data_IF_265285424895
#
_entry.id   IF_265285424895
#
_cell.length_a   1.000
_cell.length_b   1.000
_cell.length_c   1.000
_cell.angle_alpha   90.00
_cell.angle_beta   90.00
_cell.angle_gamma   90.00
#
_symmetry.space_group_name_H-M   'P 1'
#
loop_
_entity.id
_entity.type
_entity.pdbx_description
1 polymer ?
#
# COMPACT_ATOMS: atom_id res chain seq x y z
N UNK A 1 9.62 11.82 0.65
CA UNK A 1 10.04 13.00 0.20
C UNK A 1 8.82 14.07 0.26
N UNK A 2 7.35 13.85 -0.47
CA UNK A 2 6.31 14.37 -0.49
C UNK A 2 5.84 14.70 0.85
N UNK A 3 5.67 14.32 2.05
CA UNK A 3 5.67 14.80 3.21
C UNK A 3 6.70 15.66 3.84
N UNK A 4 7.51 15.44 3.76
CA UNK A 4 8.73 16.35 4.39
C UNK A 4 8.44 17.71 3.64
N UNK A 5 8.06 17.84 2.09
CA UNK A 5 8.21 18.99 1.51
C UNK A 5 7.17 19.48 1.44
N UNK A 6 5.65 19.28 2.26
CA UNK A 6 4.31 19.31 2.47
C UNK A 6 4.90 20.20 4.13
N UNK A 7 5.36 19.22 4.72
CA UNK A 7 5.72 20.19 6.42
C UNK A 7 6.81 21.46 6.12
N UNK A 8 7.56 21.25 5.48
CA UNK A 8 8.46 22.57 5.40
C UNK A 8 8.49 23.38 5.21
N UNK A 9 7.50 23.42 3.59
CA UNK A 9 7.10 24.18 2.84
C UNK A 9 5.96 24.87 3.01
N UNK A 10 4.80 24.47 3.72
CA UNK A 10 3.55 24.70 3.52
C UNK A 10 3.76 26.17 4.27
N UNK A 11 4.43 26.37 5.76
CA UNK A 11 4.30 28.13 6.30
C UNK A 11 4.82 28.81 4.79
N UNK A 12 6.06 28.84 4.34
CA UNK A 12 6.53 29.77 3.55
C UNK A 12 5.77 29.81 1.80
N UNK A 13 5.05 28.87 1.66
CA UNK A 13 4.10 28.93 0.86
C UNK A 13 2.79 29.79 1.00
N UNK A 14 2.77 29.50 2.20
CA UNK A 14 1.35 30.25 2.53
C UNK A 14 1.37 31.83 3.12
N UNK A 15 2.62 32.37 3.15
CA UNK A 15 3.33 33.57 3.38
C UNK A 15 3.22 34.25 2.30
N UNK A 16 4.04 33.40 1.19
CA UNK A 16 3.77 34.09 -0.12
C UNK A 16 2.30 34.34 -0.54
N UNK A 17 1.83 33.09 -0.45
CA UNK A 17 0.20 33.73 -0.78
C UNK A 17 -0.88 34.65 -0.01
N UNK A 18 -0.06 35.50 0.91
CA UNK A 18 -0.93 36.33 1.83
C UNK A 18 0.11 37.57 1.63
N UNK A 19 1.22 37.83 0.77
CA UNK A 19 2.16 38.60 0.69
C UNK A 19 1.28 39.98 -0.27
N UNK A 20 0.02 39.20 -1.08
CA UNK A 20 -1.11 40.13 -1.70
C UNK A 20 -0.30 40.65 -2.92
N UNK A 21 1.06 40.28 -3.29
CA UNK A 21 1.57 40.29 -4.97
C UNK A 21 1.88 39.65 -5.79
N UNK A 22 0.82 39.66 -6.98
CA UNK A 22 0.76 38.68 -7.60
C UNK A 22 2.02 37.76 -7.86
N UNK A 23 3.27 38.09 -7.85
CA UNK A 23 4.42 37.26 -8.05
C UNK A 23 4.99 36.49 -7.51
N UNK A 24 4.68 36.77 -6.01
CA UNK A 24 4.65 35.84 -4.94
C UNK A 24 4.10 35.17 -4.79
N UNK A 25 2.36 35.46 -4.70
CA UNK A 25 1.57 33.93 -4.44
C UNK A 25 1.40 32.88 -6.03
N UNK A 26 1.73 33.80 -7.07
CA UNK A 26 2.06 32.78 -7.96
C UNK A 26 3.02 31.56 -7.39
N UNK A 27 4.53 32.30 -6.91
CA UNK A 27 5.18 31.30 -6.48
C UNK A 27 5.15 30.12 -5.01
N UNK A 28 4.42 30.95 -4.59
CA UNK A 28 3.75 29.98 -3.54
C UNK A 28 2.51 29.03 -3.98
N UNK A 29 1.75 29.05 -4.54
CA UNK A 29 1.41 28.22 -5.04
C UNK A 29 1.46 27.02 -6.30
N UNK A 30 2.95 27.60 -6.85
CA UNK A 30 4.04 26.87 -7.30
C UNK A 30 4.52 25.91 -6.83
N UNK A 31 5.14 26.28 -5.73
CA UNK A 31 5.74 25.49 -4.52
C UNK A 31 4.72 24.74 -4.03
N UNK A 32 3.65 24.43 -3.56
CA UNK A 32 2.40 24.16 -3.06
C UNK A 32 2.23 22.76 -4.43
N UNK A 33 1.77 23.48 -5.50
CA UNK A 33 1.28 22.43 -6.81
C UNK A 33 2.49 21.36 -6.94
N UNK A 34 4.20 21.70 -6.74
CA UNK A 34 5.06 20.63 -7.02
C UNK A 34 5.10 19.90 -5.83
N UNK A 35 5.17 20.13 -4.78
CA UNK A 35 4.93 19.21 -3.42
C UNK A 35 3.93 18.47 -4.07
N UNK A 36 2.49 18.77 -4.03
CA UNK A 36 1.51 18.07 -3.75
C UNK A 36 1.76 16.78 -5.02
N UNK A 37 2.24 17.15 -6.44
CA UNK A 37 2.72 16.17 -7.05
C UNK A 37 3.50 15.08 -6.90
N UNK A 38 4.59 15.76 -6.06
CA UNK A 38 5.29 14.41 -5.62
C UNK A 38 4.42 13.39 -4.58
N UNK A 39 3.54 13.95 -3.98
CA UNK A 39 2.86 13.14 -3.26
C UNK A 39 1.97 12.01 -4.18
N UNK A 40 0.88 12.77 -5.60
CA UNK A 40 0.15 12.56 -5.65
C UNK A 40 0.99 11.32 -6.95
N UNK A 41 1.99 11.50 -7.23
CA UNK A 41 2.62 10.64 -8.50
C UNK A 41 3.25 9.20 -7.74
N UNK A 42 3.75 9.30 -5.97
CA UNK A 42 4.07 8.08 -5.36
C UNK A 42 2.81 7.16 -5.31
N UNK A 43 1.64 8.19 -5.03
CA UNK A 43 0.14 7.44 -4.60
C UNK A 43 -0.18 6.69 -6.32
N UNK A 44 -0.03 7.44 -7.36
CA UNK A 44 -0.53 6.56 -8.60
C UNK A 44 0.31 5.24 -9.02
N UNK A 45 1.46 5.25 -7.89
CA UNK A 45 2.21 4.11 -8.27
C UNK A 45 2.25 2.94 -7.52
N UNK A 46 2.26 3.23 -6.68
CA UNK A 46 1.93 1.85 -5.36
C UNK A 46 0.60 1.77 -5.35
N UNK A 47 -0.43 2.52 -5.39
CA UNK A 47 -2.41 1.90 -5.45
C UNK A 47 -2.28 0.88 -6.46
N UNK A 48 -1.58 1.06 -7.49
CA UNK A 48 -2.43 -0.34 -8.16
C UNK A 48 -1.82 -1.38 -8.14
N UNK A 49 -0.36 -1.32 -7.23
CA UNK A 49 0.25 -2.18 -6.64
C UNK A 49 0.10 -3.43 -5.72
N UNK A 50 -1.09 -2.52 -4.81
CA UNK A 50 -1.64 -3.12 -3.82
C UNK A 50 -2.89 -3.75 -4.15
N UNK A 51 -3.37 -3.83 -4.77
CA UNK A 51 -4.73 -4.30 -5.08
C UNK A 51 -4.51 -5.98 -6.23
N UNK A 52 -4.78 -6.62 -5.70
CA UNK A 52 -5.19 -8.06 -6.72
C UNK A 52 -5.75 -7.50 -7.79
N UNK A 53 -5.17 -8.45 -9.25
CA UNK A 53 -5.51 -8.13 -10.76
C UNK A 53 -6.91 -8.21 -10.91
N UNK A 54 -7.47 -9.24 -10.54
CA UNK A 54 -8.73 -9.83 -10.65
C UNK A 54 -9.86 -9.05 -9.45
N UNK A 55 -10.00 -8.30 -8.54
CA UNK A 55 -10.57 -6.96 -8.11
C UNK A 55 -9.76 -6.05 -8.55
N UNK A 56 -9.05 -4.88 -9.01
CA UNK A 56 -8.45 -4.11 -9.06
C UNK A 56 -9.16 -2.71 -9.45
N UNK A 57 -10.08 -2.85 -10.31
CA UNK A 57 -10.80 -1.80 -10.81
C UNK A 57 -11.58 -1.49 -9.68
N UNK A 58 -12.94 -2.40 -9.24
CA UNK A 58 -13.64 -2.59 -7.98
C UNK A 58 -12.98 -2.02 -6.58
N UNK A 59 -12.28 -2.85 -6.32
CA UNK A 59 -11.48 -2.18 -5.02
C UNK A 59 -10.87 -0.36 -4.76
N UNK A 60 -10.23 -0.19 -6.14
CA UNK A 60 -9.78 1.07 -6.42
C UNK A 60 -10.22 1.99 -6.18
N UNK A 61 -11.58 1.88 -7.09
CA UNK A 61 -13.14 2.57 -7.54
C UNK A 61 -13.70 2.67 -5.64
N UNK A 62 -14.00 1.91 -5.23
CA UNK A 62 -14.55 1.77 -3.48
C UNK A 62 -13.68 3.07 -3.06
N UNK A 63 -12.28 2.35 -3.05
CA UNK A 63 -11.57 2.89 -1.98
C UNK A 63 -11.15 4.79 -2.49
N UNK A 64 -11.14 4.87 -3.54
CA UNK A 64 -11.18 6.04 -3.93
C UNK A 64 -12.57 7.04 -3.95
N UNK A 65 -13.86 6.45 -4.07
CA UNK A 65 -14.93 7.09 -3.63
C UNK A 65 -15.09 7.44 -2.47
N UNK A 66 -15.22 6.21 -1.39
CA UNK A 66 -15.03 6.96 0.29
C UNK A 66 -13.70 7.83 0.30
N UNK A 67 -12.72 7.85 -0.23
CA UNK A 67 -12.10 9.13 -0.30
C UNK A 67 -12.34 10.23 -0.12
N UNK A 68 -12.45 10.64 -1.43
CA UNK A 68 -13.24 11.56 -2.43
C UNK A 68 -14.16 12.30 -1.20
N UNK A 69 -15.36 11.62 -0.81
CA UNK A 69 -16.05 11.74 0.18
C UNK A 69 -15.69 12.76 1.26
N UNK A 70 -14.70 11.70 2.06
CA UNK A 70 -14.09 12.38 3.11
C UNK A 70 -13.62 14.02 2.93
N UNK A 71 -12.63 13.77 1.92
CA UNK A 71 -11.61 14.97 1.01
C UNK A 71 -12.66 16.14 0.86
N UNK A 72 -14.12 15.68 0.61
CA UNK A 72 -14.59 16.77 -0.07
C UNK A 72 -15.08 17.95 1.33
N UNK A 73 -15.02 17.06 2.69
CA UNK A 73 -15.37 18.10 3.73
C UNK A 73 -14.34 18.92 4.12
N UNK A 74 -12.62 18.82 3.45
CA UNK A 74 -11.86 19.22 4.00
C UNK A 74 -11.87 20.58 3.54
N UNK A 75 -12.04 21.12 2.93
CA UNK A 75 -12.26 22.84 2.34
C UNK A 75 -13.41 23.74 3.72
N UNK A 76 -14.19 23.10 3.27
CA UNK A 76 -14.94 23.51 4.96
C UNK A 76 -14.88 23.21 5.78
N UNK A 77 -13.96 22.23 6.35
CA UNK A 77 -13.03 22.34 7.85
C UNK A 77 -12.06 23.40 7.54
N UNK A 78 -11.54 23.89 6.49
CA UNK A 78 -10.43 24.78 6.60
C UNK A 78 -10.68 25.78 6.17
N UNK A 79 -12.17 26.67 5.45
CA UNK A 79 -12.59 27.13 5.61
C UNK A 79 -13.30 27.68 7.18
N UNK A 80 -13.71 26.66 7.80
CA UNK A 80 -14.33 26.87 9.31
C UNK A 80 -13.23 27.49 10.25
N UNK A 81 -12.18 26.76 10.17
CA UNK A 81 -11.05 27.03 11.30
C UNK A 81 -10.27 28.31 10.84
N UNK A 82 -10.50 29.21 9.52
CA UNK A 82 -9.78 30.54 9.45
C UNK A 82 -10.72 31.16 10.03
N UNK A 83 -12.73 30.78 9.91
CA UNK A 83 -13.55 31.79 10.53
C UNK A 83 -13.42 32.06 11.47
N UNK A 84 -13.31 31.06 12.59
CA UNK A 84 -13.08 30.52 13.81
C UNK A 84 -12.13 31.41 14.19
N UNK A 85 -10.64 31.16 14.01
CA UNK A 85 -9.60 31.46 14.21
C UNK A 85 -8.91 32.88 13.90
N UNK A 86 -9.32 33.79 13.11
CA UNK A 86 -9.29 35.09 12.57
C UNK A 86 -7.97 34.74 11.64
N UNK A 87 -7.06 33.75 11.24
CA UNK A 87 -6.02 33.44 10.81
C UNK A 87 -5.92 32.41 9.59
N UNK A 88 -5.37 33.56 8.26
CA UNK A 88 -5.23 33.19 6.72
C UNK A 88 -3.94 32.11 7.15
N UNK A 89 -3.55 31.80 8.12
CA UNK A 89 -1.98 30.56 7.91
C UNK A 89 -2.81 29.00 8.34
N UNK A 90 -4.30 29.23 8.77
CA UNK A 90 -4.42 28.36 9.55
C UNK A 90 -4.59 26.64 8.73
N UNK A 91 -4.65 27.19 7.37
CA UNK A 91 -4.60 26.13 6.51
C UNK A 91 -3.04 24.98 6.29
N UNK A 92 -2.25 26.28 6.31
CA UNK A 92 -0.70 25.99 6.74
C UNK A 92 -0.55 24.93 7.51
N UNK A 93 -1.46 25.65 8.77
CA UNK A 93 -0.77 24.27 10.35
C UNK A 93 -1.72 22.86 9.69
N UNK A 94 -3.17 23.10 9.34
CA UNK A 94 -3.16 21.59 9.44
C UNK A 94 -2.70 21.13 8.18
N UNK A 95 -2.08 21.30 6.68
CA UNK A 95 -1.47 20.61 5.78
C UNK A 95 -0.09 20.26 6.42
N UNK A 96 0.31 20.93 7.37
CA UNK A 96 1.68 20.46 8.05
C UNK A 96 1.27 19.20 9.03
N UNK A 97 -0.08 19.47 9.76
CA UNK A 97 -1.03 17.80 10.56
C UNK A 97 -1.03 16.86 9.41
N UNK A 98 -1.60 17.18 8.57
CA UNK A 98 -1.54 16.21 7.42
C UNK A 98 -0.54 15.57 6.82
N UNK A 99 0.57 16.39 6.60
CA UNK A 99 1.92 15.89 6.00
C UNK A 99 2.31 14.88 7.65
N UNK A 100 2.29 14.90 8.92
CA UNK A 100 3.04 14.24 10.06
C UNK A 100 1.85 13.01 9.75
N UNK A 101 1.32 12.53 9.57
CA UNK A 101 -0.18 11.42 9.08
C UNK A 101 0.68 10.96 8.09
N UNK A 102 1.01 12.10 6.77
CA UNK A 102 1.12 11.25 5.88
C UNK A 102 2.81 10.30 5.66
N UNK A 103 3.52 11.04 6.53
CA UNK A 103 5.04 10.52 7.17
C UNK A 103 4.96 9.34 8.04
N UNK A 104 4.12 9.24 9.23
CA UNK A 104 3.68 8.14 9.82
C UNK A 104 3.35 7.09 9.24
N UNK A 105 2.13 7.07 8.03
CA UNK A 105 1.62 6.40 6.85
C UNK A 105 3.16 5.90 5.74
N UNK A 106 3.48 6.59 5.06
CA UNK A 106 4.69 6.46 4.82
C UNK A 106 6.00 5.23 5.27
N UNK A 107 5.98 5.58 6.12
CA UNK A 107 6.94 4.92 7.22
C UNK A 107 6.84 3.60 7.71
N UNK A 108 4.66 3.34 8.08
CA UNK A 108 4.83 2.48 8.28
C UNK A 108 4.05 1.36 7.03
N UNK A 109 3.64 2.00 5.99
CA UNK A 109 4.05 1.18 4.89
C UNK A 109 5.15 0.44 4.38
N UNK A 110 4.64 -0.88 4.64
CA UNK A 110 5.43 -1.86 4.28
C UNK A 110 5.93 -1.99 2.67
N UNK A 111 6.85 -2.17 2.26
CA UNK A 111 7.90 -2.12 1.20
C UNK A 111 7.23 -3.38 0.36
N UNK A 112 6.43 -2.89 -0.63
CA UNK A 112 5.88 -3.93 -1.92
C UNK A 112 6.69 -4.09 -2.82
N UNK A 113 7.99 -3.25 -3.15
CA UNK A 113 8.64 -3.42 -4.29
C UNK A 113 9.46 -4.51 -4.81
N UNK A 114 9.73 -5.71 -3.89
CA UNK A 114 9.95 -7.25 -3.71
C UNK A 114 9.13 -8.25 -3.45
N UNK A 115 8.18 -7.98 -3.56
CA UNK A 115 7.11 -9.36 -4.07
C UNK A 115 6.43 -9.64 -5.35
N UNK A 116 6.25 -10.30 -5.96
CA UNK A 116 5.73 -10.77 -7.00
C UNK A 116 4.61 -10.32 -7.12
N UNK A 117 3.98 -9.55 -8.34
CA UNK A 117 1.97 -9.12 -8.12
C UNK A 117 1.42 -10.58 -7.94
N UNK A 118 0.77 -10.76 -6.77
CA UNK A 118 -0.25 -12.18 -6.92
C UNK A 118 -1.03 -11.79 -7.50
N UNK A 119 -0.62 -12.78 -8.73
CA UNK A 119 -1.27 -13.01 -10.11
C UNK A 119 -1.06 -12.49 -11.17
N UNK A 120 0.39 -11.99 -11.30
CA UNK A 120 0.60 -11.88 -12.79
C UNK A 120 1.77 -13.14 -13.22
N UNK A 121 1.62 -13.66 -14.40
CA UNK A 121 2.18 -14.90 -15.08
C UNK A 121 3.67 -14.30 -13.98
N UNK A 122 4.52 -15.31 -14.34
CA UNK A 122 6.02 -15.28 -13.53
C UNK A 122 7.04 -14.61 -14.72
N UNK A 123 7.25 -12.74 -14.27
CA UNK A 123 7.67 -12.00 -15.11
C UNK A 123 9.55 -12.25 -14.43
N UNK A 124 10.06 -13.50 -15.01
CA UNK A 124 11.68 -13.64 -14.63
C UNK A 124 11.98 -12.38 -15.26
N UNK A 125 12.98 -11.55 -14.44
CA UNK A 125 13.43 -10.53 -15.02
C UNK A 125 14.43 -10.58 -15.97
N UNK A 126 15.20 -11.94 -16.27
CA UNK A 126 16.12 -12.87 -16.36
C UNK A 126 16.23 -14.20 -16.78
N UNK A 127 17.05 -14.89 -17.34
CA UNK A 127 17.11 -16.42 -17.97
C UNK A 127 17.43 -17.07 -16.32
N UNK A 128 18.32 -16.23 -15.91
CA UNK A 128 18.77 -16.75 -14.87
C UNK A 128 17.79 -17.15 -13.72
N UNK A 129 17.00 -15.87 -13.57
CA UNK A 129 16.28 -15.67 -12.23
C UNK A 129 15.01 -16.90 -12.44
N UNK A 130 14.82 -17.08 -13.84
CA UNK A 130 13.77 -18.16 -14.47
C UNK A 130 14.27 -19.62 -13.84
N UNK A 131 15.21 -19.42 -13.70
CA UNK A 131 15.94 -20.92 -13.50
C UNK A 131 15.65 -21.18 -12.40
N UNK A 132 16.16 -20.13 -11.58
CA UNK A 132 16.31 -20.34 -9.65
C UNK A 132 14.52 -20.67 -9.49
N UNK A 133 13.61 -20.15 -10.31
CA UNK A 133 12.15 -19.76 -9.46
C UNK A 133 11.93 -21.21 -9.99
N UNK A 134 12.42 -21.90 -11.11
CA UNK A 134 11.99 -23.68 -11.74
C UNK A 134 12.60 -24.47 -10.53
N UNK A 135 13.72 -24.38 -10.11
CA UNK A 135 14.49 -25.28 -9.53
C UNK A 135 13.57 -25.17 -8.01
N UNK A 136 13.70 -23.99 -7.40
CA UNK A 136 12.78 -23.64 -6.30
C UNK A 136 11.43 -24.26 -6.43
N UNK A 137 11.01 -23.95 -7.31
CA UNK A 137 9.71 -25.33 -7.41
C UNK A 137 9.69 -26.35 -7.42
N UNK A 138 10.76 -27.20 -8.06
CA UNK A 138 11.02 -28.59 -7.80
C UNK A 138 11.09 -28.87 -6.68
N UNK A 139 12.09 -28.49 -6.64
CA UNK A 139 12.23 -28.80 -5.07
C UNK A 139 10.99 -28.48 -4.40
N UNK A 140 10.37 -28.08 -3.85
CA UNK A 140 9.45 -27.90 -2.98
C UNK A 140 8.39 -28.89 -3.22
N UNK A 141 8.11 -29.14 -5.31
CA UNK A 141 7.18 -30.47 -5.28
C UNK A 141 8.25 -31.55 -4.59
N UNK A 142 9.54 -32.04 -4.66
CA UNK A 142 9.77 -33.05 -4.32
C UNK A 142 9.86 -33.03 -2.84
N UNK A 143 10.19 -31.85 -2.05
CA UNK A 143 9.77 -31.82 -0.67
C UNK A 143 8.64 -32.60 -0.15
N UNK A 144 7.15 -32.45 -0.84
CA UNK A 144 5.52 -32.42 -0.84
C UNK A 144 5.95 -33.80 -0.95
N UNK A 145 6.09 -34.48 -1.59
CA UNK A 145 6.09 -36.00 -2.34
C UNK A 145 6.84 -36.73 -0.95
N UNK A 146 7.82 -36.52 -0.51
CA UNK A 146 8.30 -36.62 0.71
C UNK A 146 7.66 -36.97 1.58
N UNK A 147 7.24 -35.68 2.14
CA UNK A 147 5.95 -35.41 3.28
C UNK A 147 4.62 -36.36 3.07
N UNK A 148 4.24 -36.01 1.98
CA UNK A 148 2.98 -37.53 1.27
C UNK A 148 3.78 -38.59 1.79
N UNK A 149 4.38 -39.18 1.29
CA UNK A 149 5.02 -40.66 1.67
C UNK A 149 5.18 -41.07 2.68
N UNK A 150 5.91 -39.96 3.66
CA UNK A 150 5.65 -40.24 5.21
C UNK A 150 4.30 -40.32 5.62
N UNK A 151 3.17 -39.51 5.46
CA UNK A 151 2.14 -39.39 6.17
C UNK A 151 1.56 -40.75 5.23
N UNK A 152 1.78 -40.65 4.21
CA UNK A 152 1.17 -42.36 3.87
C UNK A 152 1.57 -43.95 4.67
N UNK A 153 2.92 -43.90 4.74
CA UNK A 153 3.29 -45.10 5.52
C UNK A 153 2.75 -44.86 6.98
N UNK A 154 2.48 -43.59 8.10
CA UNK A 154 1.85 -43.94 9.30
C UNK A 154 0.71 -43.89 9.50
N UNK A 155 -0.37 -43.97 8.59
CA UNK A 155 -1.54 -43.73 8.12
C UNK A 155 -1.86 -45.56 8.00
N UNK A 156 -0.62 -46.26 7.14
CA UNK A 156 -0.42 -47.50 6.56
C UNK A 156 -0.49 -48.15 8.31
N UNK A 157 0.30 -47.84 8.91
CA UNK A 157 0.43 -48.38 10.53
C UNK A 157 -0.20 -48.47 11.34
N UNK A 158 -1.43 -47.08 11.42
CA UNK A 158 -2.06 -46.96 11.84
C UNK A 158 -3.56 -47.92 11.44
N UNK A 159 -3.55 -47.83 10.42
CA UNK A 159 -4.84 -49.06 9.80
C UNK A 159 -4.66 -50.28 10.16
N UNK A 160 -3.51 -50.83 10.31
CA UNK A 160 -2.89 -52.08 10.62
C UNK A 160 -2.77 -52.41 12.29
N UNK A 161 -2.67 -51.21 12.61
CA UNK A 161 -2.82 -51.20 14.22
C UNK A 161 -4.23 -51.75 14.37
N UNK A 162 -5.25 -50.64 13.84
CA UNK A 162 -6.62 -50.48 14.05
C UNK A 162 -7.42 -51.72 13.56
N UNK A 163 -6.69 -52.52 12.11
CA UNK A 163 -7.44 -53.92 12.49
C UNK A 163 -7.11 -54.81 13.11
N UNK A 164 -5.79 -54.90 13.68
CA UNK A 164 -5.74 -55.75 14.36
C UNK A 164 -6.42 -55.73 16.31
N UNK A 165 -7.18 -54.23 16.53
CA UNK A 165 -7.97 -54.06 17.52
C UNK A 165 -8.99 -54.58 17.11
N UNK A 166 -9.71 -54.47 16.17
CA UNK A 166 -11.19 -55.32 15.70
C UNK A 166 -10.77 -56.27 14.80
N UNK A 167 -10.77 -57.21 14.94
CA UNK A 167 -10.58 -58.68 14.29
C UNK A 167 -11.98 -58.70 13.48
N UNK A 168 -12.61 -58.09 13.48
CA UNK A 168 -14.36 -58.54 13.51
C UNK A 168 -14.78 -57.74 12.18
N UNK A 169 -13.92 -56.77 11.98
CA UNK A 169 -14.41 -55.68 10.60
C UNK A 169 -13.92 -56.49 9.02
N UNK A 170 -13.30 -58.00 8.98
CA UNK A 170 -12.98 -58.47 7.90
C UNK A 170 -13.36 -60.07 7.35
N UNK A 171 -14.65 -60.09 7.98
CA UNK A 171 -15.46 -60.76 7.98
C UNK A 171 -16.84 -60.46 6.61
#
# INVERSE_FOLDING_TARGET
MGSIGLFLLSIPAFMLINSNVIGLIFAGLLILAVVLNFFIGVMASTLPAMFPTHIRYSALASAFNISVLIAGVTPTVAAWLVESTQNLMMPAYYLMVVAIIGFITAVTMKETANKPLKGATPAASDIAEAREIVQEHHDNIEQKIEDLDKEIEDLQAKRTLLVQQHPRINE
#
